data_IF_201805848168
#
_entry.id   IF_201805848168
#
_cell.length_a   1.000
_cell.length_b   1.000
_cell.length_c   1.000
_cell.angle_alpha   90.00
_cell.angle_beta   90.00
_cell.angle_gamma   90.00
#
_symmetry.space_group_name_H-M   'P 1'
#
loop_
_entity.id
_entity.type
_entity.pdbx_description
1 polymer ?
#
# COMPACT_ATOMS: atom_id res chain seq x y z
N UNK A 1 -37.31 4.52 4.78
CA UNK A 1 -36.49 4.93 4.67
C UNK A 1 -35.28 3.97 5.80
N UNK A 2 -34.65 3.60 4.96
CA UNK A 2 -33.58 2.90 5.65
C UNK A 2 -32.16 2.88 5.40
N UNK A 3 -31.70 4.22 6.45
CA UNK A 3 -30.12 4.39 5.87
C UNK A 3 -29.22 3.14 6.34
N UNK A 4 -28.64 2.85 5.22
CA UNK A 4 -27.64 1.91 5.15
C UNK A 4 -26.48 2.79 5.82
N UNK A 5 -25.86 3.01 6.66
CA UNK A 5 -24.81 3.63 6.75
C UNK A 5 -23.52 2.95 6.40
N UNK A 6 -22.31 3.34 6.04
CA UNK A 6 -21.37 2.66 5.39
C UNK A 6 -20.74 2.35 6.54
N UNK A 7 -19.61 1.22 6.23
CA UNK A 7 -19.25 0.69 7.28
C UNK A 7 -17.71 1.60 7.52
N UNK A 8 -18.21 2.33 8.68
CA UNK A 8 -16.73 2.99 9.22
C UNK A 8 -15.70 2.15 9.09
N UNK A 9 -14.58 2.23 8.70
CA UNK A 9 -13.31 1.59 8.59
C UNK A 9 -12.64 1.86 9.96
N UNK A 10 -12.96 1.30 10.85
CA UNK A 10 -11.85 1.08 12.28
C UNK A 10 -10.83 1.94 12.51
N UNK A 11 -9.97 1.79 11.33
CA UNK A 11 -8.65 2.24 11.03
C UNK A 11 -8.75 3.59 10.28
N UNK A 12 -7.68 5.22 10.77
CA UNK A 12 -7.24 6.21 9.95
C UNK A 12 -6.96 5.77 8.71
N UNK A 13 -7.19 6.05 7.71
CA UNK A 13 -6.11 5.85 6.37
C UNK A 13 -4.93 6.37 7.05
N UNK A 14 -3.72 5.35 6.01
CA UNK A 14 -2.28 5.60 6.26
C UNK A 14 -1.91 7.07 5.59
N UNK A 15 -1.19 7.60 6.66
CA UNK A 15 -0.97 9.13 5.91
C UNK A 15 0.86 9.32 5.57
N UNK A 16 1.01 9.68 4.49
CA UNK A 16 2.45 9.46 3.48
C UNK A 16 2.43 10.39 2.74
N UNK A 17 3.36 11.18 2.55
CA UNK A 17 3.66 11.64 1.23
C UNK A 17 3.98 11.02 -0.08
N UNK A 18 3.36 10.81 -1.12
CA UNK A 18 3.68 9.92 -2.32
C UNK A 18 4.75 9.79 -3.07
N UNK A 19 5.55 11.34 -2.71
CA UNK A 19 6.89 11.80 -3.50
C UNK A 19 7.87 10.59 -2.53
N UNK A 20 7.91 10.18 -1.32
CA UNK A 20 8.65 9.33 -0.42
C UNK A 20 8.64 7.90 -0.75
N UNK A 21 7.13 7.29 -1.14
CA UNK A 21 6.83 6.07 -1.41
C UNK A 21 8.03 5.28 -1.76
N UNK A 22 9.00 5.58 -2.43
CA UNK A 22 10.69 4.54 -2.83
C UNK A 22 10.92 4.39 -1.47
N UNK A 23 11.81 3.11 -1.53
CA UNK A 23 12.08 2.38 -0.20
C UNK A 23 11.21 2.40 1.20
N UNK A 24 10.02 3.08 1.15
CA UNK A 24 9.27 2.70 2.40
C UNK A 24 8.80 1.52 2.51
N UNK A 25 8.35 1.56 3.92
CA UNK A 25 8.10 0.01 4.16
C UNK A 25 6.72 -0.30 4.73
N UNK A 26 5.87 -1.59 4.22
CA UNK A 26 4.88 -2.23 4.61
C UNK A 26 4.30 -3.59 4.62
N UNK A 27 3.74 -3.43 5.72
CA UNK A 27 2.84 -4.81 6.32
C UNK A 27 1.57 -5.10 5.82
N UNK A 28 1.78 -6.05 4.86
CA UNK A 28 -0.09 -6.60 4.65
C UNK A 28 -0.73 -7.13 6.03
N UNK A 29 -1.55 -6.58 6.05
CA UNK A 29 -2.68 -7.05 7.29
C UNK A 29 -3.41 -8.64 6.77
N UNK A 30 -3.83 -8.62 5.61
CA UNK A 30 -4.17 -10.10 5.20
C UNK A 30 -3.06 -11.03 3.98
N UNK A 31 -1.75 -11.49 4.65
CA UNK A 31 -0.79 -12.19 4.07
C UNK A 31 -1.28 -13.28 2.91
N UNK A 32 -0.85 -13.17 1.98
CA UNK A 32 -1.26 -14.32 0.91
C UNK A 32 0.28 -14.58 0.54
N UNK A 33 0.60 -16.21 0.47
CA UNK A 33 1.86 -16.46 -0.18
C UNK A 33 2.84 -16.57 1.11
N UNK A 34 2.36 -16.50 2.36
CA UNK A 34 3.17 -16.09 3.55
C UNK A 34 4.01 -14.84 3.31
N UNK A 35 3.44 -13.69 2.44
CA UNK A 35 4.13 -12.43 2.31
C UNK A 35 3.73 -11.51 3.30
N UNK A 36 4.11 -11.23 3.98
CA UNK A 36 3.58 -10.54 5.08
C UNK A 36 4.40 -8.67 4.50
N UNK A 37 5.59 -8.70 4.54
CA UNK A 37 6.44 -7.53 4.73
C UNK A 37 6.94 -7.37 2.85
N UNK A 38 6.61 -6.09 2.69
CA UNK A 38 7.01 -5.34 1.34
C UNK A 38 7.76 -4.48 1.49
N UNK A 39 8.82 -3.82 0.57
CA UNK A 39 9.42 -2.63 0.26
C UNK A 39 9.10 -2.16 -1.12
N UNK A 40 8.73 -0.68 -1.39
CA UNK A 40 8.86 -0.11 -2.39
C UNK A 40 10.03 -0.25 -3.03
N UNK A 41 9.88 -0.56 -4.23
CA UNK A 41 11.53 -0.53 -4.80
C UNK A 41 11.53 0.64 -5.72
N UNK A 42 10.44 0.70 -6.80
CA UNK A 42 10.31 1.81 -8.04
C UNK A 42 8.77 2.48 -7.69
N UNK A 43 9.17 3.58 -8.45
CA UNK A 43 7.95 4.41 -8.26
C UNK A 43 7.32 4.52 -10.10
N UNK A 44 6.33 4.28 -10.63
CA UNK A 44 5.67 4.44 -11.96
C UNK A 44 4.82 5.84 -12.03
N UNK A 45 5.61 7.09 -12.99
CA UNK A 45 4.85 8.41 -12.82
C UNK A 45 4.85 8.49 -14.64
N UNK A 46 3.13 9.17 -14.83
CA UNK A 46 2.77 9.62 -16.06
C UNK A 46 3.75 10.51 -16.56
N UNK A 47 3.62 11.52 -17.96
CA UNK A 47 4.84 12.01 -18.54
C UNK A 47 4.75 13.62 -17.29
N UNK A 48 3.65 13.86 -16.52
CA UNK A 48 3.17 14.96 -15.90
C UNK A 48 4.24 14.90 -14.65
N UNK A 49 4.33 13.81 -14.21
CA UNK A 49 5.12 13.52 -13.02
C UNK A 49 4.15 13.10 -12.07
N UNK A 50 2.68 12.94 -12.46
CA UNK A 50 1.95 12.12 -11.81
C UNK A 50 2.31 10.68 -11.40
N UNK A 51 2.95 10.51 -9.88
CA UNK A 51 2.40 9.08 -9.61
C UNK A 51 0.84 8.13 -9.71
N UNK A 52 1.34 7.17 -10.46
CA UNK A 52 0.53 5.96 -10.88
C UNK A 52 0.10 4.86 -10.01
N UNK A 53 1.51 4.14 -10.15
CA UNK A 53 2.05 2.93 -9.27
C UNK A 53 2.97 2.84 -8.95
N UNK A 54 3.11 1.82 -7.77
CA UNK A 54 4.16 1.14 -7.28
C UNK A 54 4.99 -0.07 -7.54
N UNK A 55 6.29 -0.42 -7.54
CA UNK A 55 6.51 -1.87 -7.77
C UNK A 55 6.96 -2.25 -5.98
N UNK A 56 5.89 -3.19 -5.24
CA UNK A 56 5.94 -3.86 -4.21
C UNK A 56 6.78 -4.74 -4.13
N UNK A 57 7.72 -4.99 -3.34
CA UNK A 57 8.86 -6.15 -3.71
C UNK A 57 8.52 -7.32 -2.05
N UNK A 58 8.27 -7.80 -2.47
CA UNK A 58 8.13 -9.30 -0.84
C UNK A 58 9.37 -9.45 -0.39
N UNK A 59 9.30 -8.95 0.75
CA UNK A 59 10.95 -9.17 1.14
C UNK A 59 11.21 -10.93 1.82
N UNK A 60 10.41 -11.63 1.98
CA UNK A 60 10.12 -13.46 1.81
C UNK A 60 10.95 -13.60 0.22
N UNK A 61 10.07 -13.65 -0.35
CA UNK A 61 9.76 -14.40 -1.99
C UNK A 61 10.78 -13.70 -2.64
N UNK A 62 11.08 -12.28 -2.66
CA UNK A 62 11.68 -11.57 -3.73
C UNK A 62 10.50 -11.06 -5.13
N UNK A 63 9.74 -11.85 -4.82
CA UNK A 63 8.58 -11.35 -5.68
C UNK A 63 8.31 -9.74 -5.50
N UNK A 64 7.73 -9.14 -7.05
CA UNK A 64 7.18 -8.02 -7.30
C UNK A 64 6.22 -8.46 -7.56
N UNK A 65 5.64 -6.67 -7.75
CA UNK A 65 3.83 -6.81 -8.43
C UNK A 65 4.00 -4.85 -8.34
N UNK A 66 3.08 -4.61 -9.32
CA UNK A 66 2.60 -3.54 -9.46
C UNK A 66 1.16 -3.52 -8.56
N UNK A 67 1.25 -2.30 -7.75
CA UNK A 67 -0.05 -1.94 -7.11
C UNK A 67 -0.17 -0.48 -7.46
N UNK A 68 -1.46 0.58 -7.57
CA UNK A 68 -1.99 1.38 -7.56
C UNK A 68 -1.69 2.16 -5.98
N UNK A 69 -0.68 2.96 -6.18
CA UNK A 69 -0.02 3.94 -4.64
C UNK A 69 -1.38 3.88 -3.68
N UNK A 70 -2.34 4.67 -4.09
CA UNK A 70 -3.68 4.40 -3.08
C UNK A 70 -4.23 3.60 -2.50
N UNK A 71 -3.93 2.36 -2.88
CA UNK A 71 -4.10 0.60 -2.29
C UNK A 71 -3.61 1.11 -1.14
N UNK A 72 -2.38 1.79 -0.64
CA UNK A 72 -1.43 1.54 0.17
C UNK A 72 -1.70 2.62 1.55
N UNK A 73 -2.80 3.66 1.06
CA UNK A 73 -3.55 4.13 1.92
C UNK A 73 -4.81 3.88 2.85
N UNK A 74 -5.24 2.37 2.03
CA UNK A 74 -6.27 1.48 3.06
C UNK A 74 -5.55 0.54 3.73
N UNK A 75 -5.13 1.30 5.41
CA UNK A 75 -5.15 0.92 6.74
C UNK A 75 -5.55 -0.31 7.11
N UNK A 76 -7.00 -1.09 6.62
CA UNK A 76 -7.13 -2.09 6.77
C UNK A 76 -6.32 -3.37 5.62
N UNK A 77 -5.73 -2.71 4.51
CA UNK A 77 -5.27 -3.75 4.23
C UNK A 77 -3.64 -3.77 4.20
N UNK A 78 -3.11 -2.51 4.28
CA UNK A 78 -1.82 -2.06 4.61
C UNK A 78 -1.46 -1.49 6.00
N UNK A 79 -0.05 -1.93 6.79
CA UNK A 79 0.28 -1.36 7.93
C UNK A 79 1.73 -0.70 7.47
N UNK A 80 2.12 0.74 7.58
CA UNK A 80 3.58 1.62 7.37
C UNK A 80 4.34 1.04 8.53
N UNK A 81 5.67 0.73 7.70
CA UNK A 81 6.76 0.14 8.65
C UNK A 81 6.77 -1.89 8.68
N UNK A 82 7.45 -2.16 9.52
CA UNK A 82 7.99 -3.65 10.15
C UNK A 82 6.93 -4.05 10.75
N UNK A 83 5.40 -4.54 11.08
CA UNK A 83 4.88 -4.89 12.11
C UNK A 83 4.40 -6.36 11.74
#
# INVERSE_FOLDING_TARGET
MSQIEPPTSKNPPNRFNPRKLRLSKWTARQPCNREKHFLVVELLEDEAGNLLEVELQAVYSGRSQWLDWRELRDSARWRIGWH
#
